data_IF_044927356349
#
_entry.id   IF_044927356349
#
_cell.length_a   1.000
_cell.length_b   1.000
_cell.length_c   1.000
_cell.angle_alpha   90.00
_cell.angle_beta   90.00
_cell.angle_gamma   90.00
#
_symmetry.space_group_name_H-M   'P 1'
#
loop_
_entity.id
_entity.type
_entity.pdbx_description
1 polymer ?
#
# COMPACT_ATOMS: atom_id res chain seq x y z
N UNK A 1 -21.95 11.02 -42.54
CA UNK A 1 -20.24 11.04 -41.68
C UNK A 1 -19.16 10.48 -42.36
N UNK A 2 -18.02 11.30 -42.69
CA UNK A 2 -17.39 10.71 -44.15
C UNK A 2 -16.24 10.07 -44.21
N UNK A 3 -16.06 9.26 -45.64
CA UNK A 3 -15.36 8.20 -45.22
C UNK A 3 -13.61 8.03 -44.76
N UNK A 4 -13.60 8.99 -44.39
CA UNK A 4 -11.93 9.55 -43.78
C UNK A 4 -11.57 8.41 -42.57
N UNK A 5 -13.06 8.73 -41.90
CA UNK A 5 -12.86 8.19 -40.47
C UNK A 5 -13.04 6.84 -40.39
N UNK A 6 -13.23 5.71 -41.27
CA UNK A 6 -13.64 3.91 -41.34
C UNK A 6 -12.08 4.09 -42.07
N UNK A 7 -11.29 4.86 -42.73
CA UNK A 7 -9.73 4.10 -43.36
C UNK A 7 -8.81 4.04 -42.28
N UNK A 8 -9.32 4.85 -41.51
CA UNK A 8 -8.19 4.84 -40.08
C UNK A 8 -8.12 4.27 -39.20
N UNK A 9 -9.14 3.31 -39.40
CA UNK A 9 -9.37 2.28 -38.37
C UNK A 9 -8.99 1.07 -39.15
N UNK A 10 -8.74 0.72 -40.24
CA UNK A 10 -8.28 -0.26 -41.04
C UNK A 10 -6.95 -0.59 -41.43
N UNK A 11 -5.99 0.75 -41.11
CA UNK A 11 -4.51 0.91 -41.13
C UNK A 11 -3.86 0.55 -40.34
N UNK A 12 -4.37 -1.01 -39.73
CA UNK A 12 -3.12 -2.00 -39.03
C UNK A 12 -1.84 -1.73 -39.43
N UNK A 13 -1.14 -1.61 -38.43
CA UNK A 13 -0.05 -2.67 -38.49
C UNK A 13 0.39 -3.67 -36.72
N UNK A 14 -0.54 -4.19 -36.33
CA UNK A 14 -0.47 -5.96 -36.40
C UNK A 14 1.37 -6.27 -36.78
N UNK A 15 1.94 -5.53 -35.48
CA UNK A 15 2.88 -6.24 -34.89
C UNK A 15 2.85 -7.21 -33.80
N UNK A 16 2.71 -8.33 -33.83
CA UNK A 16 2.39 -9.44 -32.84
C UNK A 16 2.96 -9.36 -31.89
N UNK A 17 3.11 -8.98 -30.65
CA UNK A 17 3.02 -9.34 -29.32
C UNK A 17 2.06 -9.74 -28.60
N UNK A 18 1.78 -11.38 -28.70
CA UNK A 18 0.02 -11.51 -27.92
C UNK A 18 0.28 -10.79 -26.69
N UNK A 19 -0.98 -9.85 -26.45
CA UNK A 19 -1.33 -8.86 -25.16
C UNK A 19 -1.59 -10.56 -24.15
N UNK A 20 -0.33 -11.02 -23.63
CA UNK A 20 -0.78 -11.73 -22.09
C UNK A 20 -2.27 -11.32 -22.04
N UNK A 21 -3.42 -11.85 -21.36
CA UNK A 21 -4.51 -11.48 -20.72
C UNK A 21 -4.18 -11.11 -19.61
N UNK A 22 -4.77 -9.56 -19.62
CA UNK A 22 -4.21 -8.87 -18.56
C UNK A 22 -4.98 -9.40 -17.42
N UNK A 23 -4.42 -9.87 -16.53
CA UNK A 23 -4.80 -10.37 -15.64
C UNK A 23 -5.41 -9.15 -15.09
N UNK A 24 -6.80 -8.60 -14.98
CA UNK A 24 -7.37 -7.88 -13.95
C UNK A 24 -7.37 -7.70 -12.67
N UNK A 25 -6.42 -8.24 -12.10
CA UNK A 25 -6.18 -8.45 -10.57
C UNK A 25 -5.62 -7.23 -10.43
N UNK A 26 -6.05 -6.48 -9.60
CA UNK A 26 -6.12 -4.87 -9.12
C UNK A 26 -4.75 -4.77 -8.86
N UNK A 27 -3.76 -4.03 -10.21
CA UNK A 27 -2.54 -3.45 -10.18
C UNK A 27 -2.08 -3.03 -8.74
N UNK A 28 -1.38 -3.13 -7.83
CA UNK A 28 -0.04 -2.91 -6.84
C UNK A 28 0.59 -1.95 -7.28
N UNK A 29 0.09 -0.64 -6.81
CA UNK A 29 1.72 0.10 -6.65
C UNK A 29 2.16 0.09 -5.29
N UNK A 30 3.77 -0.54 -5.52
CA UNK A 30 4.83 -0.20 -4.66
C UNK A 30 5.89 0.75 -4.38
N UNK A 31 5.25 1.26 -3.83
CA UNK A 31 5.99 2.85 -3.21
C UNK A 31 7.15 2.39 -1.88
N UNK A 32 7.74 1.25 -1.82
CA UNK A 32 8.79 1.15 -1.23
C UNK A 32 8.42 0.68 0.33
N UNK A 33 7.77 1.72 1.14
CA UNK A 33 7.25 1.72 2.56
C UNK A 33 6.01 1.15 2.50
N UNK A 34 4.84 1.25 1.77
CA UNK A 34 3.93 0.05 1.45
C UNK A 34 3.14 0.22 0.11
N UNK A 35 2.09 -1.01 -0.45
CA UNK A 35 1.64 -0.91 -1.13
C UNK A 35 0.41 -0.40 -1.77
N UNK A 36 0.10 0.34 -2.84
CA UNK A 36 -1.33 0.82 -3.28
C UNK A 36 -2.03 0.45 -3.78
N UNK A 37 -3.46 -0.09 -3.68
CA UNK A 37 -4.14 -0.56 -4.78
C UNK A 37 -4.81 0.15 -5.59
N UNK A 38 -4.34 0.40 -7.07
CA UNK A 38 -4.66 0.71 -8.08
C UNK A 38 -6.53 0.39 -8.65
N UNK A 39 -7.26 1.57 -8.80
CA UNK A 39 -9.03 1.38 -9.12
C UNK A 39 -9.13 2.30 -8.10
N UNK A 40 -11.02 2.62 -8.64
CA UNK A 40 -11.81 3.13 -7.95
C UNK A 40 -12.64 2.76 -6.41
N UNK A 41 -12.90 1.21 -6.69
CA UNK A 41 -13.47 0.19 -6.17
C UNK A 41 -13.64 -0.51 -5.93
N UNK A 42 -12.16 -1.02 -5.88
CA UNK A 42 -11.52 -2.26 -5.06
C UNK A 42 -10.87 -1.34 -3.90
N UNK A 43 -10.74 -2.68 -2.66
CA UNK A 43 -10.77 -2.44 -1.29
C UNK A 43 -9.66 -3.63 -1.19
N UNK A 44 -9.06 -3.66 -0.22
CA UNK A 44 -7.67 -4.21 0.48
C UNK A 44 -8.74 -5.07 1.70
N UNK A 45 -9.02 -6.87 1.55
CA UNK A 45 -9.63 -7.44 2.01
C UNK A 45 -8.80 -7.50 3.75
N UNK A 46 -7.48 -7.58 3.51
CA UNK A 46 -6.74 -7.79 3.96
C UNK A 46 -5.16 -6.63 4.15
N UNK A 47 -4.95 -6.46 5.64
CA UNK A 47 -3.72 -5.74 5.67
C UNK A 47 -2.57 -6.23 5.87
N UNK A 48 -1.48 -6.68 4.98
CA UNK A 48 -0.14 -7.48 5.41
C UNK A 48 0.64 -6.38 6.24
N UNK A 49 1.46 -7.25 7.23
CA UNK A 49 2.72 -6.35 8.17
C UNK A 49 4.05 -7.14 7.71
N UNK A 50 4.50 -6.11 7.16
CA UNK A 50 6.24 -7.24 6.97
C UNK A 50 6.99 -6.79 7.58
N UNK A 51 7.86 -7.53 8.60
CA UNK A 51 8.69 -7.10 9.33
C UNK A 51 10.30 -7.43 8.31
N UNK A 52 11.51 -6.87 9.01
CA UNK A 52 12.74 -6.87 8.00
C UNK A 52 13.31 -8.05 8.50
N UNK A 53 12.83 -9.05 9.25
CA UNK A 53 13.43 -10.29 9.64
C UNK A 53 12.87 -11.18 8.78
N UNK A 54 11.79 -10.66 7.54
CA UNK A 54 11.15 -11.68 6.98
C UNK A 54 9.88 -12.05 7.43
N UNK A 55 9.55 -11.80 8.66
CA UNK A 55 8.22 -12.41 9.02
C UNK A 55 6.90 -11.20 8.42
N UNK A 56 6.18 -12.18 8.41
CA UNK A 56 4.57 -11.23 7.63
C UNK A 56 3.33 -11.65 8.65
N UNK A 57 2.45 -11.07 9.27
CA UNK A 57 1.08 -10.92 9.67
C UNK A 57 0.43 -10.13 8.89
N UNK A 58 -0.95 -10.58 8.76
CA UNK A 58 -1.92 -9.87 7.84
C UNK A 58 -3.31 -10.05 8.47
N UNK A 59 -3.60 -8.71 8.93
CA UNK A 59 -4.90 -8.33 9.50
C UNK A 59 -5.96 -7.78 8.36
N UNK A 60 -7.29 -8.67 8.88
CA UNK A 60 -8.90 -8.30 8.15
C UNK A 60 -8.87 -6.89 8.86
N UNK A 61 -9.60 -6.32 7.08
CA UNK A 61 -9.73 -4.77 7.39
C UNK A 61 -10.70 -4.86 8.17
N UNK A 62 -11.74 -5.64 7.60
CA UNK A 62 -13.18 -6.16 8.07
C UNK A 62 -13.15 -6.11 9.96
N UNK A 63 -12.22 -5.81 10.51
CA UNK A 63 -12.17 -6.49 11.75
C UNK A 63 -10.94 -4.80 12.40
N UNK A 64 -10.32 -3.85 11.73
CA UNK A 64 -9.67 -2.46 11.98
C UNK A 64 -10.86 -1.50 12.63
N UNK A 65 -10.72 -1.50 14.16
CA UNK A 65 -11.61 -0.96 14.69
C UNK A 65 -11.63 0.47 15.05
N UNK A 66 -10.34 1.29 15.41
CA UNK A 66 -9.63 2.59 15.25
C UNK A 66 -8.47 2.53 14.82
N UNK A 67 -8.34 3.68 14.22
CA UNK A 67 -6.32 3.96 13.52
C UNK A 67 -6.55 5.38 14.87
N UNK A 68 -5.14 5.52 15.31
CA UNK A 68 -4.46 6.98 15.63
C UNK A 68 -2.95 6.79 15.06
N UNK A 69 -3.32 8.28 15.17
CA UNK A 69 -1.79 9.03 14.24
C UNK A 69 -1.56 9.90 14.95
N UNK A 70 -0.64 9.49 16.21
CA UNK A 70 0.64 11.19 17.22
C UNK A 70 1.93 11.46 15.72
N UNK A 71 1.97 12.83 15.69
CA UNK A 71 3.11 13.09 14.90
C UNK A 71 4.41 12.48 15.09
N UNK A 72 4.52 12.52 16.91
CA UNK A 72 6.03 12.23 17.73
C UNK A 72 5.50 10.88 18.22
N UNK A 73 4.60 10.29 18.12
CA UNK A 73 4.74 8.04 18.54
C UNK A 73 4.38 7.66 17.35
N UNK A 74 3.93 7.93 16.08
CA UNK A 74 3.06 6.90 14.93
C UNK A 74 1.28 6.50 14.83
N UNK A 75 1.68 5.42 13.67
CA UNK A 75 0.39 5.56 14.29
C UNK A 75 -0.12 4.08 14.44
N UNK A 76 -1.33 3.95 15.07
CA UNK A 76 -1.52 2.23 15.92
C UNK A 76 -2.66 2.65 15.54
N UNK A 77 -3.25 1.12 14.99
CA UNK A 77 -4.16 0.45 14.52
C UNK A 77 -4.42 -0.64 15.64
N UNK A 78 -5.85 -0.54 16.14
CA UNK A 78 -6.36 -1.48 16.67
C UNK A 78 -7.49 -2.19 15.85
N UNK A 79 -7.47 -3.70 16.16
CA UNK A 79 -8.41 -4.84 15.53
C UNK A 79 -9.23 -5.31 16.41
N UNK A 80 -10.10 -6.12 16.12
CA UNK A 80 -10.70 -6.53 17.17
C UNK A 80 -9.98 -7.73 18.52
N UNK A 81 -10.48 -7.64 19.60
CA UNK A 81 -9.69 -8.66 20.28
C UNK A 81 -8.64 -7.64 21.07
N UNK A 82 -7.80 -8.22 21.56
CA UNK A 82 -6.42 -7.53 21.99
C UNK A 82 -5.10 -6.93 20.94
N UNK A 83 -5.64 -7.25 19.50
CA UNK A 83 -4.59 -7.47 18.80
C UNK A 83 -4.47 -5.33 18.67
N UNK A 84 -3.20 -5.04 18.50
CA UNK A 84 -2.85 -3.65 18.16
C UNK A 84 -1.59 -3.87 17.66
N UNK A 85 -1.55 -3.08 16.34
CA UNK A 85 -0.29 -2.86 15.83
C UNK A 85 0.23 -1.30 15.80
N UNK A 86 1.57 -1.54 16.50
CA UNK A 86 2.05 -0.17 16.22
C UNK A 86 3.54 0.40 15.79
N UNK A 87 3.00 1.56 14.96
CA UNK A 87 3.80 1.96 13.42
C UNK A 87 4.58 3.10 13.76
N UNK A 88 6.02 2.73 13.51
CA UNK A 88 6.75 4.23 14.05
C UNK A 88 7.84 4.38 12.59
N UNK A 89 7.98 5.33 12.24
CA UNK A 89 8.85 5.88 10.79
C UNK A 89 8.43 7.54 10.89
N UNK A 90 9.02 8.02 9.61
CA UNK A 90 8.89 9.08 9.81
C UNK A 90 7.81 9.66 8.39
N UNK A 91 7.13 10.85 8.42
CA UNK A 91 5.88 10.71 6.97
C UNK A 91 5.25 9.93 7.06
N UNK A 92 4.90 9.35 8.41
CA UNK A 92 3.59 8.23 8.21
C UNK A 92 2.39 9.01 7.40
N UNK A 93 2.42 9.97 7.57
CA UNK A 93 0.82 11.17 7.17
C UNK A 93 1.13 12.08 6.47
N UNK A 94 2.22 12.09 5.76
CA UNK A 94 2.71 13.11 4.73
C UNK A 94 2.17 11.96 3.33
N UNK A 95 2.23 12.98 2.35
CA UNK A 95 1.52 12.76 0.83
C UNK A 95 2.72 12.01 0.05
N UNK A 96 3.17 10.78 0.15
CA UNK A 96 3.84 10.29 -0.92
C UNK A 96 4.33 10.41 -2.29
N UNK A 97 2.53 10.95 -3.04
CA UNK A 97 2.35 11.30 -4.11
C UNK A 97 1.07 11.90 -4.61
N UNK A 98 0.68 12.80 -4.98
CA UNK A 98 -0.55 13.38 -5.08
C UNK A 98 -1.79 12.48 -5.12
N UNK A 99 -2.84 12.25 -4.24
CA UNK A 99 -3.74 11.53 -3.45
C UNK A 99 -3.28 10.12 -2.98
N UNK A 100 -1.87 9.93 -2.50
CA UNK A 100 -1.39 8.85 -1.95
C UNK A 100 -0.64 9.14 -0.71
N UNK A 101 -1.18 8.60 0.25
CA UNK A 101 -0.80 8.66 1.65
C UNK A 101 -1.33 7.54 2.25
N UNK A 102 -0.15 7.12 3.02
CA UNK A 102 -0.51 5.61 3.80
C UNK A 102 -1.70 5.99 5.26
N UNK A 103 -1.54 7.25 5.95
CA UNK A 103 -2.89 7.33 6.60
C UNK A 103 -4.11 6.87 6.16
N UNK A 104 -4.48 7.60 4.79
CA UNK A 104 -5.43 7.83 4.17
C UNK A 104 -5.74 6.33 3.24
N UNK A 105 -4.97 5.81 3.27
CA UNK A 105 -4.75 4.94 2.16
C UNK A 105 -5.48 3.89 3.16
N UNK A 106 -4.59 3.13 4.56
CA UNK A 106 -5.42 2.56 5.50
C UNK A 106 -6.81 2.82 5.95
N UNK A 107 -7.17 4.16 5.98
CA UNK A 107 -8.36 4.85 6.16
C UNK A 107 -9.39 4.02 5.34
N UNK A 108 -8.69 4.05 3.48
CA UNK A 108 -9.80 3.76 2.66
C UNK A 108 -9.67 2.07 2.39
N UNK A 109 -8.80 1.67 2.89
CA UNK A 109 -8.77 0.06 2.53
C UNK A 109 -8.19 0.28 1.37
N UNK A 110 -6.91 0.70 0.89
CA UNK A 110 -6.33 0.69 0.12
C UNK A 110 -4.69 0.37 -0.07
N UNK A 111 -4.49 -0.07 0.97
CA UNK A 111 -3.05 -0.49 1.67
C UNK A 111 -3.17 -2.40 1.59
N UNK A 112 -2.23 -2.78 0.69
CA UNK A 112 -2.16 -3.63 0.87
C UNK A 112 -1.37 -4.46 1.58
N UNK A 113 -0.10 -3.97 2.09
CA UNK A 113 0.67 -4.12 2.58
C UNK A 113 1.90 -3.12 3.18
N UNK A 114 2.13 -3.04 4.44
CA UNK A 114 3.05 -1.92 4.78
C UNK A 114 4.22 -2.98 5.27
N UNK A 115 5.50 -1.69 5.18
CA UNK A 115 6.63 -2.99 5.28
C UNK A 115 8.05 -2.14 5.48
N UNK A 116 8.36 -2.85 7.15
CA UNK A 116 9.49 -2.05 7.96
C UNK A 116 10.79 -2.20 6.75
N UNK A 117 11.43 -0.96 6.80
CA UNK A 117 12.86 -0.48 6.32
C UNK A 117 13.79 -1.44 6.94
N UNK A 118 14.91 -2.16 5.81
CA UNK A 118 16.25 -2.05 6.23
C UNK A 118 16.89 -0.91 7.09
N UNK A 119 17.84 -0.96 8.22
CA UNK A 119 19.00 -0.35 8.32
C UNK A 119 19.53 0.26 7.38
N UNK A 120 20.21 0.22 6.20
CA UNK A 120 20.63 0.47 5.35
C UNK A 120 19.84 1.47 4.28
N UNK A 121 18.14 1.25 4.33
CA UNK A 121 17.29 1.53 3.91
C UNK A 121 16.93 2.81 4.16
N UNK A 122 16.24 2.59 5.27
CA UNK A 122 16.90 4.29 6.77
C UNK A 122 17.57 5.42 6.38
N UNK A 123 18.90 4.88 6.21
CA UNK A 123 20.19 5.52 5.89
C UNK A 123 19.85 5.86 4.67
N UNK A 124 19.71 5.62 3.75
CA UNK A 124 19.70 6.31 2.26
C UNK A 124 18.59 6.91 1.99
N UNK A 125 16.83 6.64 2.57
CA UNK A 125 15.73 7.69 2.38
C UNK A 125 15.86 8.99 2.47
N UNK A 126 15.30 9.70 1.06
CA UNK A 126 15.14 11.23 1.59
C UNK A 126 14.29 11.41 2.43
N UNK A 127 14.79 12.78 3.15
CA UNK A 127 14.26 13.03 4.46
C UNK A 127 12.55 13.28 4.30
N UNK A 128 11.97 13.37 2.82
CA UNK A 128 10.92 13.52 2.90
C UNK A 128 9.45 12.57 2.44
N UNK A 129 10.95 11.47 2.55
CA UNK A 129 10.03 9.45 1.61
C UNK A 129 9.61 8.77 3.39
N UNK A 130 8.28 8.56 2.73
CA UNK A 130 7.51 8.00 3.99
C UNK A 130 8.65 6.78 3.99
N UNK A 131 8.76 6.34 5.62
CA UNK A 131 9.63 5.26 6.39
C UNK A 131 9.11 4.83 7.30
N UNK A 132 8.83 3.24 7.11
CA UNK A 132 8.79 2.81 7.97
C UNK A 132 9.63 1.85 9.11
N UNK A 133 9.49 2.38 10.07
CA UNK A 133 11.26 2.09 11.02
C UNK A 133 11.08 0.51 11.77
N UNK A 134 9.47 0.66 12.45
CA UNK A 134 9.64 -0.64 13.19
C UNK A 134 8.02 -0.50 13.33
N UNK A 135 7.69 -2.26 12.83
CA UNK A 135 6.30 -2.53 13.32
C UNK A 135 6.49 -3.17 14.86
N UNK A 136 4.97 -3.14 15.82
CA UNK A 136 5.48 -3.50 16.89
C UNK A 136 3.88 -4.23 16.89
N UNK A 137 3.82 -5.91 17.36
CA UNK A 137 2.73 -6.37 17.54
C UNK A 137 2.36 -6.76 19.17
N UNK A 138 1.29 -6.82 20.02
CA UNK A 138 1.22 -6.91 21.11
C UNK A 138 2.08 -8.17 21.51
N UNK A 139 2.73 -8.02 22.46
CA UNK A 139 3.73 -9.45 22.93
C UNK A 139 2.67 -10.30 23.32
N UNK A 140 2.87 -11.76 23.44
CA UNK A 140 1.39 -12.72 23.95
C UNK A 140 1.96 -12.69 25.49
N UNK A 141 1.20 -12.53 26.23
CA UNK A 141 1.25 -12.41 27.90
C UNK A 141 1.62 -14.23 27.72
N UNK A 142 2.92 -14.22 28.24
CA UNK A 142 3.16 -15.91 29.09
C UNK A 142 2.39 -16.18 29.94
#
# INVERSE_FOLDING_TARGET
MTADKILQRYLRTDRDEPESPANEEGEVDDLGSFGWLRGIRDRAAMLEFRQKDGNSIAFDYGWLRKVEFNPSDGLVLHFGGDAVVKITGRNLNRPTRPNVQLLRGILAHRILWIQEASEPDILKAADHTTVIEQIAFPTAKA
#
